data_IF_275317665618
#
_entry.id   IF_275317665618
#
_cell.length_a   1.000
_cell.length_b   1.000
_cell.length_c   1.000
_cell.angle_alpha   90.00
_cell.angle_beta   90.00
_cell.angle_gamma   90.00
#
_symmetry.space_group_name_H-M   'P 1'
#
loop_
_entity.id
_entity.type
_entity.pdbx_description
1 polymer ?
#
# COMPACT_ATOMS: atom_id res chain seq x y z
N UNK A 1 -9.66 6.21 -16.45
CA UNK A 1 -9.39 5.52 -17.34
C UNK A 1 -10.16 4.41 -18.14
N UNK A 2 -10.39 4.41 -19.04
CA UNK A 2 -10.74 3.29 -19.52
C UNK A 2 -10.24 1.82 -19.82
N UNK A 3 -10.71 0.82 -19.10
CA UNK A 3 -9.95 -0.61 -19.07
C UNK A 3 -10.52 -1.72 -20.19
N UNK A 4 -8.31 -2.16 -20.92
CA UNK A 4 -8.55 -2.43 -22.08
C UNK A 4 -8.67 -3.97 -21.12
N UNK A 5 -9.82 -4.80 -21.55
CA UNK A 5 -9.82 -6.31 -21.65
C UNK A 5 -8.74 -7.02 -22.13
N UNK A 6 -8.67 -8.07 -21.72
CA UNK A 6 -7.62 -9.07 -22.63
C UNK A 6 -7.30 -9.26 -24.46
N UNK A 7 -8.85 -9.46 -24.45
CA UNK A 7 -8.94 -9.82 -26.06
C UNK A 7 -8.92 -8.38 -26.68
N UNK A 8 -8.83 -6.93 -26.24
CA UNK A 8 -8.93 -5.75 -26.56
C UNK A 8 -7.32 -5.07 -26.49
N UNK A 9 -6.64 -6.09 -25.99
CA UNK A 9 -5.05 -5.54 -25.75
C UNK A 9 -4.73 -6.10 -27.49
N UNK A 10 -3.35 -5.47 -27.66
CA UNK A 10 -2.47 -5.26 -28.86
C UNK A 10 -2.12 -6.82 -28.90
N UNK A 11 -2.10 -7.50 -30.24
CA UNK A 11 -1.76 -9.37 -30.70
C UNK A 11 -0.25 -8.95 -30.06
N UNK A 12 0.80 -8.21 -30.22
CA UNK A 12 2.24 -8.18 -29.90
C UNK A 12 1.94 -8.48 -28.38
N UNK A 13 0.96 -7.57 -27.29
CA UNK A 13 1.18 -7.99 -26.27
C UNK A 13 0.82 -9.38 -25.84
N UNK A 14 -0.70 -9.51 -26.07
CA UNK A 14 -0.99 -11.15 -25.95
C UNK A 14 0.09 -12.21 -26.80
N UNK A 15 0.93 -11.85 -27.05
CA UNK A 15 2.27 -12.85 -27.97
C UNK A 15 3.09 -12.68 -27.03
N UNK A 16 3.71 -11.91 -26.17
CA UNK A 16 4.41 -11.48 -25.42
C UNK A 16 4.31 -12.36 -24.26
N UNK A 17 2.82 -11.82 -23.59
CA UNK A 17 2.70 -12.34 -22.30
C UNK A 17 2.74 -14.11 -22.54
N UNK A 18 1.52 -14.55 -23.83
CA UNK A 18 1.69 -15.91 -24.14
C UNK A 18 3.15 -16.77 -24.07
N UNK A 19 4.03 -16.42 -24.66
CA UNK A 19 5.07 -16.96 -24.66
C UNK A 19 5.75 -16.67 -23.42
N UNK A 20 5.48 -16.40 -22.25
CA UNK A 20 5.66 -16.52 -20.96
C UNK A 20 5.22 -17.42 -20.02
N UNK A 21 3.96 -17.46 -20.31
CA UNK A 21 2.32 -17.97 -19.60
C UNK A 21 2.16 -19.51 -20.37
N UNK A 22 2.39 -19.65 -21.48
CA UNK A 22 1.92 -20.03 -22.36
C UNK A 22 0.24 -19.84 -22.64
N UNK A 23 -0.07 -20.93 -23.44
CA UNK A 23 -1.51 -20.92 -24.27
C UNK A 23 -2.50 -19.99 -22.97
N UNK A 24 -3.34 -19.12 -23.38
CA UNK A 24 -3.92 -18.86 -21.77
C UNK A 24 -5.19 -19.24 -22.50
N UNK A 25 -5.66 -20.43 -21.54
CA UNK A 25 -7.12 -20.92 -21.66
C UNK A 25 -8.74 -19.89 -21.17
N UNK A 26 -8.23 -19.03 -20.16
CA UNK A 26 -9.39 -18.40 -19.61
C UNK A 26 -8.84 -16.98 -19.28
N UNK A 27 -9.49 -16.11 -18.83
CA UNK A 27 -9.26 -14.62 -18.24
C UNK A 27 -10.74 -14.11 -17.61
N UNK A 28 -9.91 -13.52 -16.33
CA UNK A 28 -10.74 -13.29 -15.07
C UNK A 28 -10.07 -11.93 -15.37
N UNK A 29 -11.64 -10.77 -15.43
CA UNK A 29 -11.04 -9.33 -15.93
C UNK A 29 -11.35 -8.92 -14.07
N UNK A 30 -9.73 -7.96 -13.44
CA UNK A 30 -9.89 -7.04 -12.26
C UNK A 30 -10.67 -5.62 -12.47
N UNK A 31 -11.24 -5.66 -12.07
CA UNK A 31 -12.20 -4.12 -12.16
C UNK A 31 -11.53 -3.12 -11.43
N UNK A 32 -10.94 -4.03 -10.72
CA UNK A 32 -10.34 -2.75 -9.21
C UNK A 32 -8.66 -2.24 -9.40
N UNK A 33 -7.97 -2.67 -10.26
CA UNK A 33 -7.01 -2.28 -10.82
C UNK A 33 -6.44 -1.10 -11.30
N UNK A 34 -6.87 -0.42 -10.55
CA UNK A 34 -7.20 1.27 -11.16
C UNK A 34 -5.70 2.06 -11.45
N UNK A 35 -4.60 1.29 -11.81
CA UNK A 35 -3.36 1.88 -11.97
C UNK A 35 -2.87 1.49 -13.23
N UNK A 36 -4.02 0.40 -13.82
CA UNK A 36 -3.08 0.00 -15.11
C UNK A 36 -4.41 0.08 -16.33
N UNK A 37 -3.84 0.47 -17.57
CA UNK A 37 -4.81 -0.18 -18.62
C UNK A 37 -5.14 -1.37 -18.66
N UNK A 38 -4.60 -2.76 -18.25
CA UNK A 38 -5.17 -4.01 -18.05
C UNK A 38 -4.74 -4.19 -16.73
N UNK A 39 -5.84 -4.76 -16.00
CA UNK A 39 -5.27 -6.25 -14.71
C UNK A 39 -6.27 -7.38 -15.65
N UNK A 40 -5.87 -8.39 -15.06
CA UNK A 40 -6.47 -9.71 -14.96
C UNK A 40 -5.77 -10.99 -15.26
N UNK A 41 -6.87 -12.17 -14.06
CA UNK A 41 -6.04 -13.22 -13.88
C UNK A 41 -6.00 -14.12 -15.15
N UNK A 42 -5.30 -14.45 -15.63
CA UNK A 42 -5.18 -15.52 -16.85
C UNK A 42 -4.97 -16.79 -16.00
N UNK A 43 -5.44 -17.92 -16.67
CA UNK A 43 -5.91 -19.16 -16.60
C UNK A 43 -4.61 -20.09 -17.77
N UNK A 44 -3.90 -20.85 -17.41
CA UNK A 44 -2.68 -21.66 -18.23
C UNK A 44 -2.91 -22.83 -17.43
N UNK A 45 -2.02 -23.78 -18.72
CA UNK A 45 -1.75 -24.97 -18.13
C UNK A 45 -0.25 -25.43 -17.07
N UNK A 46 -0.13 -24.07 -16.62
CA UNK A 46 1.33 -23.97 -15.82
C UNK A 46 0.84 -23.60 -14.33
N UNK A 47 -0.75 -23.46 -14.51
CA UNK A 47 -1.10 -22.98 -13.54
C UNK A 47 -1.87 -21.18 -13.65
N UNK A 48 -2.46 -20.25 -12.27
CA UNK A 48 -2.88 -18.77 -12.74
C UNK A 48 -1.86 -17.98 -12.66
N UNK A 49 -1.97 -16.73 -13.25
CA UNK A 49 -1.06 -15.71 -13.51
C UNK A 49 -1.71 -14.45 -13.36
N UNK A 50 -1.53 -13.34 -12.28
CA UNK A 50 -1.78 -12.45 -12.67
C UNK A 50 -1.10 -11.29 -13.38
N UNK A 51 -1.59 -10.48 -14.59
CA UNK A 51 -1.23 -9.76 -15.56
C UNK A 51 -1.38 -8.01 -15.45
N UNK A 52 -0.78 -7.39 -15.10
CA UNK A 52 -0.77 -5.86 -15.64
C UNK A 52 -0.26 -5.57 -16.64
N UNK A 53 -1.00 -4.77 -17.49
CA UNK A 53 -0.65 -3.74 -18.57
C UNK A 53 -0.62 -2.58 -18.66
N UNK A 54 0.47 -1.41 -18.67
CA UNK A 54 0.10 -0.17 -19.19
C UNK A 54 0.75 0.64 -20.30
N UNK A 55 0.21 1.87 -20.86
CA UNK A 55 1.17 2.34 -21.93
C UNK A 55 1.77 3.59 -21.18
N UNK A 56 1.43 3.94 -19.59
CA UNK A 56 2.14 4.95 -18.74
C UNK A 56 2.72 3.90 -17.88
N UNK A 57 4.40 3.58 -18.37
CA UNK A 57 5.06 2.83 -17.03
C UNK A 57 5.35 3.36 -16.23
N UNK A 58 5.50 4.73 -15.89
CA UNK A 58 6.35 5.06 -14.39
C UNK A 58 6.07 4.00 -13.39
N UNK A 59 4.76 4.07 -12.79
CA UNK A 59 4.57 3.16 -11.95
C UNK A 59 5.06 1.78 -12.02
N UNK A 60 4.46 1.34 -13.51
CA UNK A 60 4.85 -0.07 -13.49
C UNK A 60 6.10 -0.30 -13.32
N UNK A 61 7.20 0.48 -13.80
CA UNK A 61 8.22 0.13 -13.63
C UNK A 61 8.45 0.32 -12.54
N UNK A 62 8.16 1.29 -11.19
CA UNK A 62 8.49 1.46 -10.01
C UNK A 62 7.96 0.09 -9.51
N UNK A 63 6.61 -0.54 -9.69
CA UNK A 63 6.38 -1.84 -9.44
C UNK A 63 7.54 -2.82 -9.11
N UNK A 64 7.71 -3.03 -10.52
CA UNK A 64 8.61 -4.59 -10.71
C UNK A 64 10.10 -4.12 -10.16
N UNK A 65 10.62 -2.88 -10.48
CA UNK A 65 11.80 -2.85 -9.44
C UNK A 65 11.79 -3.00 -8.04
N UNK A 66 10.91 -3.13 -7.09
CA UNK A 66 10.76 -3.20 -5.74
C UNK A 66 10.29 -4.94 -5.44
N UNK A 67 9.48 -5.48 -6.84
CA UNK A 67 9.28 -6.84 -6.64
C UNK A 67 10.04 -7.99 -6.18
N UNK A 68 11.48 -7.98 -6.33
CA UNK A 68 12.53 -8.69 -5.82
C UNK A 68 12.71 -8.63 -4.58
N UNK A 69 12.26 -7.12 -3.55
CA UNK A 69 12.26 -6.57 -1.83
C UNK A 69 11.33 -6.79 -1.45
N UNK A 70 10.09 -7.49 -1.82
CA UNK A 70 9.18 -7.64 -1.02
C UNK A 70 8.63 -9.08 -0.58
N UNK A 71 9.85 -9.79 -1.08
CA UNK A 71 9.36 -11.57 -0.52
C UNK A 71 8.82 -11.67 0.55
N UNK A 72 7.39 -12.32 0.89
CA UNK A 72 6.94 -12.60 1.98
C UNK A 72 5.77 -11.81 2.50
N UNK A 73 5.85 -10.52 2.12
CA UNK A 73 4.84 -9.68 1.67
C UNK A 73 4.35 -9.33 0.45
N UNK A 74 4.90 -9.16 -0.06
CA UNK A 74 4.13 -9.03 -1.76
C UNK A 74 4.00 -10.79 -2.53
N UNK A 75 2.92 -10.31 -3.61
CA UNK A 75 3.43 -11.70 -4.06
C UNK A 75 4.39 -11.79 -5.10
N UNK A 76 4.99 -12.85 -5.72
CA UNK A 76 6.31 -13.40 -6.44
C UNK A 76 5.60 -12.90 -7.91
N UNK A 77 7.09 -11.28 -7.79
CA UNK A 77 6.56 -11.08 -10.03
C UNK A 77 7.38 -12.68 -10.82
N UNK A 78 6.91 -13.13 -11.86
CA UNK A 78 7.26 -13.79 -12.47
C UNK A 78 7.96 -13.33 -13.79
N UNK A 79 7.47 -12.41 -13.99
CA UNK A 79 8.28 -11.88 -15.22
C UNK A 79 8.04 -10.32 -15.68
N UNK A 80 8.91 -9.71 -16.40
CA UNK A 80 8.21 -8.07 -16.89
C UNK A 80 8.86 -7.68 -18.16
N UNK A 81 8.58 -7.27 -18.77
CA UNK A 81 8.30 -7.53 -20.30
C UNK A 81 7.76 -6.20 -21.05
N UNK A 82 8.69 -5.52 -22.21
CA UNK A 82 8.07 -5.02 -22.80
C UNK A 82 7.34 -5.23 -24.43
N UNK A 83 6.45 -4.67 -24.69
CA UNK A 83 5.70 -5.18 -26.09
C UNK A 83 5.00 -3.79 -26.72
N UNK A 84 6.46 -3.05 -27.76
CA UNK A 84 5.66 -1.94 -28.12
C UNK A 84 5.34 -0.97 -27.02
N UNK A 85 4.44 -0.30 -26.66
CA UNK A 85 4.14 0.79 -26.27
C UNK A 85 3.78 0.48 -24.24
N UNK A 86 3.88 -0.98 -24.68
CA UNK A 86 2.65 -1.19 -23.41
C UNK A 86 4.36 -1.84 -22.57
N UNK A 87 4.78 -1.76 -21.28
CA UNK A 87 4.90 -2.58 -20.37
C UNK A 87 3.77 -3.28 -19.57
N UNK A 88 4.64 -4.46 -19.35
CA UNK A 88 3.73 -5.70 -18.58
C UNK A 88 4.58 -6.46 -17.79
N UNK A 89 3.78 -6.30 -16.51
CA UNK A 89 4.32 -7.09 -15.74
C UNK A 89 3.11 -8.69 -14.61
N UNK A 90 3.97 -9.67 -14.92
CA UNK A 90 3.10 -10.79 -14.31
C UNK A 90 3.42 -11.50 -12.94
N UNK A 91 2.56 -11.71 -12.47
CA UNK A 91 3.04 -12.28 -10.64
C UNK A 91 2.26 -13.24 -10.14
N UNK A 92 2.46 -14.13 -9.28
CA UNK A 92 1.85 -15.22 -8.91
C UNK A 92 0.14 -14.58 -8.69
N UNK A 93 -0.94 -15.19 -9.34
CA UNK A 93 -2.17 -15.15 -8.93
C UNK A 93 -2.81 -15.84 -7.51
N UNK A 94 -3.11 -14.72 -6.49
CA UNK A 94 -3.59 -15.36 -5.68
C UNK A 94 -5.27 -15.72 -5.70
N UNK A 95 -5.29 -16.47 -6.13
CA UNK A 95 -6.86 -17.00 -6.38
C UNK A 95 -7.82 -17.44 -5.36
N UNK A 96 -7.73 -17.72 -4.67
CA UNK A 96 -7.90 -18.42 -3.44
C UNK A 96 -8.27 -16.90 -2.08
N UNK A 97 -8.10 -15.77 -2.97
CA UNK A 97 -7.60 -14.66 -1.81
C UNK A 97 -8.92 -13.32 -1.75
N UNK A 98 -8.85 -12.81 -0.79
CA UNK A 98 -10.06 -11.74 -0.70
C UNK A 98 -9.40 -10.77 -0.15
N UNK A 99 -9.90 -9.26 -0.49
CA UNK A 99 -9.62 -8.01 0.42
C UNK A 99 -9.94 -8.59 1.43
N UNK A 100 -9.09 -7.65 2.32
CA UNK A 100 -9.16 -7.71 3.71
C UNK A 100 -10.20 -7.16 4.44
N UNK A 101 -10.72 -7.45 5.80
CA UNK A 101 -11.80 -6.81 6.34
C UNK A 101 -11.39 -5.75 7.61
N UNK A 102 -11.92 -4.38 7.53
CA UNK A 102 -11.18 -3.62 8.71
C UNK A 102 -12.31 -3.73 9.50
N UNK A 103 -13.48 -3.55 9.50
CA UNK A 103 -14.58 -3.04 10.55
C UNK A 103 -14.29 -3.71 12.02
N UNK A 104 -14.44 -3.00 12.86
CA UNK A 104 -14.33 -3.55 14.14
C UNK A 104 -14.57 -4.82 14.47
N UNK A 105 -14.02 -6.07 15.48
CA UNK A 105 -13.96 -7.13 15.67
C UNK A 105 -13.80 -8.23 14.39
N UNK A 106 -12.85 -7.70 13.04
CA UNK A 106 -12.59 -8.30 11.96
C UNK A 106 -11.79 -9.67 12.16
N UNK A 107 -11.58 -10.97 11.97
CA UNK A 107 -10.56 -11.78 12.28
C UNK A 107 -9.39 -11.64 11.51
N UNK A 108 -9.41 -10.32 10.76
CA UNK A 108 -8.33 -10.25 9.82
C UNK A 108 -7.37 -9.41 9.92
N UNK A 109 -7.86 -8.25 11.21
CA UNK A 109 -6.83 -7.07 12.23
C UNK A 109 -5.56 -7.69 12.49
N UNK A 110 -5.44 -8.85 13.11
CA UNK A 110 -4.10 -9.73 13.40
C UNK A 110 -3.26 -10.00 12.20
N UNK A 111 -4.09 -10.17 11.25
CA UNK A 111 -3.47 -10.74 9.93
C UNK A 111 -3.18 -9.50 9.41
N UNK A 112 -3.24 -8.30 9.77
CA UNK A 112 -2.73 -7.21 8.51
C UNK A 112 -1.79 -6.70 9.26
N UNK A 113 -1.70 -6.97 10.69
CA UNK A 113 -1.02 -6.35 11.82
C UNK A 113 0.27 -7.42 11.55
N UNK A 114 0.48 -8.76 11.80
CA UNK A 114 1.81 -8.88 11.46
C UNK A 114 1.92 -8.97 9.50
N UNK A 115 1.16 -8.92 8.87
CA UNK A 115 1.50 -8.33 7.40
C UNK A 115 2.28 -7.43 7.45
N UNK A 116 1.98 -6.01 8.23
CA UNK A 116 2.46 -4.97 8.36
C UNK A 116 3.71 -4.95 9.19
N UNK A 117 3.99 -5.42 10.05
CA UNK A 117 4.80 -5.88 11.19
C UNK A 117 6.27 -6.92 9.99
N UNK A 118 6.15 -7.76 9.20
CA UNK A 118 6.75 -7.88 7.92
C UNK A 118 7.35 -7.11 7.08
N UNK A 119 6.17 -5.81 6.81
CA UNK A 119 6.47 -4.89 5.54
C UNK A 119 7.48 -3.85 6.01
N UNK A 120 7.25 -3.92 7.89
CA UNK A 120 8.71 -2.96 8.00
C UNK A 120 9.70 -2.96 8.30
N UNK A 121 10.15 -4.52 8.12
CA UNK A 121 11.41 -5.32 7.99
C UNK A 121 11.95 -4.86 6.43
N UNK A 122 11.34 -4.45 5.58
CA UNK A 122 11.69 -4.46 3.80
C UNK A 122 12.58 -3.16 3.79
N UNK A 123 13.55 -3.35 2.94
CA UNK A 123 14.45 -2.42 2.37
C UNK A 123 14.57 -2.47 0.99
N UNK A 124 14.41 -1.80 -0.33
CA UNK A 124 15.03 -1.61 -1.22
C UNK A 124 16.21 -0.93 -1.84
N UNK A 125 17.51 -1.50 -1.99
CA UNK A 125 18.52 -1.06 -3.12
C UNK A 125 17.82 -0.17 -4.16
N UNK A 126 17.02 0.18 -4.56
CA UNK A 126 16.34 0.58 -6.04
C UNK A 126 15.89 1.96 -5.84
N UNK A 127 16.28 3.27 -6.55
CA UNK A 127 15.99 4.52 -6.86
C UNK A 127 14.46 4.75 -5.92
N UNK A 128 14.20 4.86 -4.89
CA UNK A 128 12.25 5.19 -4.66
C UNK A 128 12.35 6.62 -4.31
N UNK A 129 11.44 7.76 -4.49
CA UNK A 129 11.10 8.94 -4.21
C UNK A 129 10.71 9.21 -2.76
N UNK A 130 11.16 9.96 -2.23
CA UNK A 130 11.05 9.80 -0.48
C UNK A 130 9.20 10.04 -0.45
N UNK A 131 8.98 9.52 0.19
CA UNK A 131 7.60 9.43 0.83
C UNK A 131 7.09 11.05 0.95
N UNK A 132 7.74 11.81 1.34
CA UNK A 132 7.90 13.49 2.01
C UNK A 132 7.26 13.92 0.97
N UNK A 133 7.94 13.69 -0.65
CA UNK A 133 7.63 14.20 -1.24
C UNK A 133 6.15 14.23 -2.31
N UNK A 134 4.95 13.77 -2.02
CA UNK A 134 4.18 13.68 -1.89
C UNK A 134 3.07 14.62 -1.34
N UNK A 135 4.00 15.35 -0.35
CA UNK A 135 3.63 16.69 -0.05
C UNK A 135 4.22 18.10 -0.11
N UNK A 136 5.37 18.11 -1.25
CA UNK A 136 6.49 19.32 -1.19
C UNK A 136 5.46 20.41 -1.05
N UNK A 137 4.43 20.18 -2.36
CA UNK A 137 3.70 21.88 -2.42
C UNK A 137 3.17 22.32 -1.34
N UNK A 138 3.01 21.64 -0.05
CA UNK A 138 1.95 21.75 1.02
C UNK A 138 2.81 21.55 2.30
N UNK A 139 4.25 21.26 2.38
CA UNK A 139 4.87 21.57 3.50
C UNK A 139 6.41 21.73 3.91
N UNK A 140 6.90 22.41 4.81
CA UNK A 140 7.86 23.39 5.02
C UNK A 140 8.82 22.54 4.48
N UNK A 141 10.60 22.56 4.58
CA UNK A 141 11.26 21.79 4.76
C UNK A 141 11.53 20.79 5.76
N UNK A 142 11.58 21.71 6.89
CA UNK A 142 11.39 21.26 8.37
C UNK A 142 10.35 20.05 8.71
N UNK A 143 9.32 20.57 8.12
CA UNK A 143 8.02 19.60 8.39
C UNK A 143 8.28 18.05 7.10
N UNK A 144 9.29 18.49 6.57
CA UNK A 144 9.30 17.28 5.05
C UNK A 144 10.39 16.23 6.00
N UNK A 145 11.14 16.93 6.67
CA UNK A 145 12.66 16.18 7.23
C UNK A 145 11.56 15.03 8.43
N UNK A 146 10.43 15.64 8.86
CA UNK A 146 10.41 14.74 9.73
C UNK A 146 9.86 13.41 9.50
N UNK A 147 9.57 12.96 7.92
CA UNK A 147 9.16 12.07 6.94
C UNK A 147 10.37 11.30 6.14
N UNK A 148 11.49 11.74 6.64
CA UNK A 148 12.25 11.07 6.07
C UNK A 148 12.75 9.71 6.81
N UNK A 149 13.49 8.73 6.02
CA UNK A 149 13.64 7.10 6.23
C UNK A 149 14.32 6.45 5.02
N UNK A 150 14.92 4.96 5.80
CA UNK A 150 15.20 4.30 4.59
C UNK A 150 14.52 3.02 4.28
N UNK A 151 13.49 2.92 5.02
CA UNK A 151 12.23 1.81 4.58
C UNK A 151 11.83 2.24 3.17
N UNK A 152 11.28 0.63 2.89
CA UNK A 152 10.54 0.65 1.90
C UNK A 152 9.23 0.48 2.06
N UNK A 153 8.41 1.69 1.84
CA UNK A 153 6.97 2.08 1.69
C UNK A 153 5.78 1.73 1.09
N UNK A 154 4.43 1.09 1.57
CA UNK A 154 4.21 0.79 0.35
C UNK A 154 3.57 1.97 -0.35
N UNK A 155 3.27 3.17 0.54
CA UNK A 155 2.74 4.58 -0.03
C UNK A 155 1.01 4.46 -0.44
N UNK A 156 0.28 2.99 -0.31
CA UNK A 156 -0.97 3.21 -0.78
C UNK A 156 -1.45 2.33 0.13
N UNK A 157 -1.77 2.22 1.50
CA UNK A 157 -2.37 0.95 2.46
C UNK A 157 -4.02 1.55 2.39
N UNK A 158 -4.48 0.48 1.73
CA UNK A 158 -5.95 0.54 1.98
C UNK A 158 -6.88 -0.60 1.66
N UNK A 159 -7.95 -1.11 2.13
CA UNK A 159 -8.63 -1.98 2.08
C UNK A 159 -8.53 -3.19 1.04
N UNK A 160 -8.27 -2.71 -0.01
CA UNK A 160 -8.40 -2.82 -1.48
C UNK A 160 -6.80 -3.83 -2.03
N UNK A 161 -5.92 -3.21 -1.26
CA UNK A 161 -4.40 -3.58 -1.98
C UNK A 161 -3.93 -4.61 -0.62
N UNK A 162 -4.41 -5.30 -0.03
CA UNK A 162 -4.02 -6.25 1.80
C UNK A 162 -5.23 -7.25 0.85
N UNK A 163 -4.33 -8.46 0.11
CA UNK A 163 -5.26 -9.79 0.40
C UNK A 163 -5.26 -11.03 1.32
N UNK A 164 -6.28 -11.42 1.72
CA UNK A 164 -6.20 -12.55 2.49
C UNK A 164 -6.46 -13.89 2.13
N UNK A 165 -5.58 -14.55 2.11
CA UNK A 165 -6.25 -16.03 1.36
C UNK A 165 -6.88 -16.80 2.36
N UNK A 166 -7.77 -17.29 1.84
CA UNK A 166 -9.32 -18.18 2.42
C UNK A 166 -8.20 -19.11 3.60
N UNK A 167 -7.82 -19.48 2.45
CA UNK A 167 -6.82 -21.00 2.72
C UNK A 167 -5.75 -20.36 3.96
N UNK A 168 -5.15 -20.98 5.02
CA UNK A 168 -3.91 -21.16 5.58
C UNK A 168 -3.59 -19.44 6.19
N UNK A 169 -4.84 -18.54 6.17
CA UNK A 169 -4.33 -17.38 7.43
C UNK A 169 -3.48 -16.28 6.62
N UNK A 170 -2.84 -16.50 5.53
CA UNK A 170 -1.80 -15.85 4.45
C UNK A 170 -2.22 -14.70 4.43
N UNK A 171 -1.48 -13.34 4.23
CA UNK A 171 -1.99 -12.22 3.89
C UNK A 171 -0.89 -11.76 2.96
N UNK A 172 -1.65 -10.46 1.91
CA UNK A 172 -0.32 -10.17 0.66
C UNK A 172 -0.80 -8.96 0.81
N UNK A 173 0.05 -7.64 0.76
CA UNK A 173 0.38 -6.63 0.31
C UNK A 173 0.48 -6.72 -1.03
N UNK A 174 -0.65 -6.03 -2.27
CA UNK A 174 -0.38 -5.86 -3.65
C UNK A 174 -0.65 -4.37 -3.75
N UNK A 175 -0.15 -4.28 -5.32
CA UNK A 175 -0.02 -2.97 -5.89
C UNK A 175 1.02 -1.97 -5.47
N UNK A 176 2.10 -2.21 -5.72
CA UNK A 176 3.36 -1.45 -4.90
C UNK A 176 3.69 -0.52 -6.14
N UNK A 177 2.83 -0.18 -7.34
CA UNK A 177 2.64 1.08 -7.97
C UNK A 177 3.73 2.50 -7.36
N UNK A 178 2.79 2.74 -6.04
CA UNK A 178 2.97 3.87 -4.94
C UNK A 178 4.32 3.60 -4.37
N UNK A 179 5.15 2.50 -4.25
CA UNK A 179 6.16 2.14 -3.54
C UNK A 179 7.07 3.78 -3.20
N UNK A 180 7.77 4.09 -2.05
CA UNK A 180 8.24 5.42 -1.56
C UNK A 180 9.58 4.51 -0.68
N UNK A 181 10.68 5.25 -0.82
CA UNK A 181 11.57 5.73 0.58
C UNK A 181 10.86 6.53 1.72
N UNK A 182 11.04 5.69 2.91
CA UNK A 182 10.22 6.58 4.23
C UNK A 182 10.49 6.20 5.29
N UNK A 183 9.31 6.58 6.52
CA UNK A 183 9.86 6.15 7.47
C UNK A 183 9.04 4.90 7.82
N UNK A 184 9.89 4.31 8.91
CA UNK A 184 9.49 2.63 9.17
C UNK A 184 7.57 2.40 9.26
N UNK A 185 7.37 3.39 9.96
CA UNK A 185 6.18 3.42 10.73
C UNK A 185 5.24 3.54 9.45
N UNK A 186 5.28 4.42 8.29
CA UNK A 186 4.64 5.16 8.35
C UNK A 186 2.87 4.55 7.46
N UNK A 187 3.45 3.15 6.45
CA UNK A 187 2.14 2.57 6.79
C UNK A 187 1.37 1.93 7.65
N UNK A 188 1.90 1.55 8.54
CA UNK A 188 1.05 1.35 9.77
C UNK A 188 -0.07 2.95 10.13
N UNK A 189 0.58 4.10 10.14
CA UNK A 189 0.07 5.09 10.24
C UNK A 189 -1.51 5.48 9.63
N UNK A 190 -0.56 5.15 8.46
CA UNK A 190 -2.55 5.19 6.78
C UNK A 190 -2.88 4.16 7.27
N UNK A 191 -2.59 2.74 8.00
CA UNK A 191 -3.60 1.80 7.93
C UNK A 191 -3.98 1.67 9.52
N UNK A 192 -3.96 2.63 10.40
CA UNK A 192 -4.06 3.02 11.60
C UNK A 192 -5.97 4.05 11.09
N UNK A 193 -5.26 5.01 10.41
CA UNK A 193 -6.12 5.50 9.78
C UNK A 193 -7.69 5.05 9.00
N UNK A 194 -7.50 4.11 7.74
CA UNK A 194 -8.07 3.31 7.45
C UNK A 194 -8.97 2.44 8.51
N UNK A 195 -8.40 1.99 9.56
CA UNK A 195 -9.30 1.57 10.92
C UNK A 195 -10.38 2.64 10.97
N UNK A 196 -10.15 3.76 11.16
CA UNK A 196 -10.64 4.62 12.04
C UNK A 196 -12.00 5.13 10.99
N UNK A 197 -12.01 5.30 9.53
CA UNK A 197 -12.21 5.06 8.50
C UNK A 197 -13.51 4.15 8.76
N UNK A 198 -12.99 2.93 8.87
CA UNK A 198 -13.95 1.64 8.80
C UNK A 198 -14.45 1.96 10.03
N UNK A 199 -14.79 2.63 10.84
CA UNK A 199 -15.71 2.51 12.26
C UNK A 199 -14.86 2.47 13.89
N UNK A 200 -13.47 1.99 13.40
CA UNK A 200 -12.88 2.30 14.57
C UNK A 200 -12.59 3.51 15.44
N UNK A 201 -12.64 3.33 17.17
CA UNK A 201 -12.20 4.72 17.55
C UNK A 201 -10.80 5.17 17.43
N UNK A 202 -10.27 5.80 17.86
CA UNK A 202 -8.66 6.53 17.29
C UNK A 202 -7.99 5.96 18.40
N UNK A 203 -8.90 5.31 19.44
CA UNK A 203 -7.60 4.26 20.47
C UNK A 203 -7.69 2.84 20.43
N UNK A 204 -8.86 2.37 19.78
CA UNK A 204 -8.68 1.20 19.20
C UNK A 204 -7.53 0.98 18.11
N UNK A 205 -7.92 1.67 17.27
CA UNK A 205 -6.95 1.90 16.14
C UNK A 205 -5.64 2.43 16.75
N UNK A 206 -4.91 3.08 17.60
CA UNK A 206 -3.73 3.09 18.48
C UNK A 206 -3.17 2.01 18.62
N UNK A 207 -4.31 1.36 19.74
CA UNK A 207 -4.06 -0.18 20.63
C UNK A 207 -3.49 -0.84 19.35
N UNK A 208 -4.11 -1.09 18.52
CA UNK A 208 -3.66 -1.92 17.23
C UNK A 208 -2.89 -1.57 16.81
N UNK A 209 -2.26 -0.38 16.43
CA UNK A 209 -0.87 -0.13 15.77
C UNK A 209 -0.03 -0.25 16.59
N UNK A 210 -0.32 -0.40 17.93
CA UNK A 210 1.01 -0.87 19.21
C UNK A 210 1.25 -2.09 19.27
N UNK A 211 0.81 -3.12 18.37
CA UNK A 211 1.25 -4.11 18.16
C UNK A 211 2.13 -3.91 17.38
N UNK A 212 2.39 -3.09 16.55
CA UNK A 212 3.53 -3.45 15.35
C UNK A 212 4.65 -2.64 16.30
N UNK A 213 5.99 -3.40 16.14
CA UNK A 213 7.22 -2.69 16.86
C UNK A 213 7.47 -1.47 16.18
N UNK A 214 7.26 -1.04 14.84
CA UNK A 214 7.84 0.67 14.33
C UNK A 214 6.89 1.02 14.75
N UNK A 215 5.85 1.04 15.26
CA UNK A 215 5.40 2.27 15.68
C UNK A 215 5.08 2.59 17.02
N UNK A 216 5.56 1.75 17.62
CA UNK A 216 5.60 1.71 19.08
C UNK A 216 6.63 2.73 19.40
N UNK A 217 7.72 2.43 18.31
CA UNK A 217 8.85 3.77 18.65
C UNK A 217 8.70 4.83 17.83
N UNK A 218 7.42 4.79 16.79
CA UNK A 218 7.59 6.21 16.17
C UNK A 218 7.92 7.19 16.82
N UNK A 219 8.15 8.34 16.68
CA UNK A 219 7.97 9.89 17.30
C UNK A 219 7.20 10.47 16.94
N UNK A 220 6.43 10.62 18.20
CA UNK A 220 4.81 11.50 18.16
C UNK A 220 4.81 13.20 17.66
N UNK A 221 6.28 13.66 17.42
CA UNK A 221 6.63 14.86 16.75
C UNK A 221 6.43 14.88 15.22
N UNK A 222 7.34 13.43 14.69
CA UNK A 222 6.81 13.20 13.63
C UNK A 222 6.18 12.46 12.84
N UNK A 223 5.10 11.90 13.64
CA UNK A 223 3.46 11.50 13.64
C UNK A 223 2.30 12.41 13.25
N UNK A 224 3.06 13.67 14.34
CA UNK A 224 2.10 14.76 13.96
C UNK A 224 2.08 15.74 12.92
N UNK A 225 3.76 15.60 11.86
CA UNK A 225 3.83 16.41 11.04
C UNK A 225 3.43 15.53 10.00
N UNK A 226 3.61 14.31 9.98
CA UNK A 226 2.79 13.45 8.60
C UNK A 226 1.00 13.80 8.72
N UNK A 227 0.35 13.69 9.87
CA UNK A 227 -0.58 13.89 10.13
C UNK A 227 -1.54 15.32 9.21
N UNK A 228 -0.55 16.33 10.06
CA UNK A 228 -0.88 17.50 9.61
C UNK A 228 -0.19 17.38 7.87
N UNK A 229 0.16 17.52 7.09
CA UNK A 229 0.65 17.48 5.74
C UNK A 229 0.06 16.89 4.73
N UNK A 230 -0.50 15.58 5.41
CA UNK A 230 -1.07 14.48 4.53
C UNK A 230 -2.50 15.39 4.47
N UNK A 231 -3.23 16.30 5.22
CA UNK A 231 -4.58 16.44 5.19
C UNK A 231 -4.41 17.77 4.41
N UNK A 232 -3.13 18.31 4.25
CA UNK A 232 -3.60 19.93 3.29
C UNK A 232 -3.42 19.60 1.92
N UNK A 233 -3.32 18.35 1.37
CA UNK A 233 -4.19 18.81 -0.28
C UNK A 233 -5.19 18.84 0.04
N UNK A 234 -5.98 18.04 0.82
CA UNK A 234 -7.79 17.08 0.80
C UNK A 234 -8.22 18.65 1.37
N UNK A 235 -7.55 19.36 2.27
CA UNK A 235 -8.43 20.57 2.64
C UNK A 235 -8.10 21.59 1.41
N UNK A 236 -7.19 21.97 0.76
CA UNK A 236 -6.76 22.61 -0.55
C UNK A 236 -8.10 22.32 -1.48
N UNK A 237 -8.10 21.29 -1.76
CA UNK A 237 -9.14 20.48 -2.80
C UNK A 237 -10.22 21.05 -2.33
N UNK A 238 -11.01 20.48 -1.01
CA UNK A 238 -12.05 20.24 -0.81
C UNK A 238 -12.62 21.74 0.56
N UNK A 239 -11.59 22.08 0.94
CA UNK A 239 -12.15 23.50 1.45
C UNK A 239 -12.36 22.35 3.47
N UNK A 240 -12.17 23.70 4.03
CA UNK A 240 -12.13 23.39 5.69
C UNK A 240 -12.96 22.14 5.74
N UNK A 241 -14.55 22.56 5.35
CA UNK A 241 -15.92 22.02 5.80
C UNK A 241 -15.35 20.41 5.04
N UNK A 242 -15.06 20.65 4.04
CA UNK A 242 -14.99 19.41 2.89
C UNK A 242 -14.12 18.16 3.89
N UNK A 243 -13.41 19.12 4.00
CA UNK A 243 -11.68 17.69 4.84
C UNK A 243 -12.07 17.39 6.40
N UNK A 244 -13.06 18.31 6.76
CA UNK A 244 -13.56 18.06 8.30
C UNK A 244 -12.92 16.52 8.93
N UNK A 245 -13.69 15.49 8.20
CA UNK A 245 -13.83 14.22 8.58
C UNK A 245 -12.35 13.83 8.25
N UNK A 246 -11.38 13.76 7.59
CA UNK A 246 -10.46 13.27 7.44
C UNK A 246 -9.28 14.23 8.28
N UNK A 247 -9.52 14.99 8.64
CA UNK A 247 -8.68 16.22 9.49
C UNK A 247 -8.71 15.50 10.77
N UNK A 248 -10.01 15.13 11.02
CA UNK A 248 -10.27 14.76 12.56
C UNK A 248 -10.23 13.45 12.79
N UNK A 249 -10.18 12.57 11.68
CA UNK A 249 -9.38 11.13 12.44
C UNK A 249 -7.74 11.50 12.42
N UNK A 250 -7.01 12.29 11.71
CA UNK A 250 -5.88 12.06 11.72
C UNK A 250 -5.22 12.66 13.32
N UNK A 251 -6.07 14.03 13.25
CA UNK A 251 -5.96 15.06 14.67
C UNK A 251 -5.97 13.86 15.92
N UNK A 252 -7.08 13.12 16.36
CA UNK A 252 -7.44 12.08 16.97
C UNK A 252 -6.10 10.98 17.00
N UNK A 253 -5.88 10.28 15.81
CA UNK A 253 -4.97 9.46 16.40
C UNK A 253 -3.65 10.11 16.56
N UNK A 254 -3.75 11.33 16.09
CA UNK A 254 -2.05 11.92 16.69
C UNK A 254 -2.38 12.05 18.66
N UNK A 255 -3.28 12.57 18.81
CA UNK A 255 -3.98 12.94 20.18
C UNK A 255 -3.93 11.43 21.35
N UNK A 256 -4.00 10.48 20.75
CA UNK A 256 -3.70 8.99 20.63
C UNK A 256 -1.81 8.69 21.44
N UNK A 257 -1.70 9.20 20.41
CA UNK A 257 0.10 9.05 20.11
C UNK A 257 0.77 9.73 21.15
N UNK A 258 0.58 11.17 20.93
CA UNK A 258 1.14 12.22 22.14
C UNK A 258 0.73 11.73 23.72
N UNK A 259 -0.65 11.65 24.05
CA UNK A 259 -0.83 10.91 24.96
C UNK A 259 -0.36 9.97 25.27
N UNK A 260 -0.44 8.62 24.93
CA UNK A 260 0.66 7.58 25.43
C UNK A 260 2.45 7.96 25.83
N UNK A 261 2.95 9.20 24.98
CA UNK A 261 4.12 9.21 25.27
C UNK A 261 4.38 10.16 26.54
N UNK A 262 3.49 11.30 26.72
CA UNK A 262 3.22 11.51 27.86
C UNK A 262 3.32 11.09 29.33
N UNK A 263 1.87 9.83 29.12
CA UNK A 263 1.91 9.03 30.15
C UNK A 263 3.58 8.23 30.57
N UNK A 264 4.00 7.82 29.13
CA UNK A 264 5.35 7.37 29.28
C UNK A 264 6.58 7.98 30.60
N UNK A 265 6.67 9.45 29.68
CA UNK A 265 7.81 9.87 30.57
C UNK A 265 7.47 10.51 31.78
N UNK A 266 6.09 10.15 32.35
CA UNK A 266 5.73 10.77 33.75
C UNK A 266 5.80 9.58 34.30
N UNK A 267 5.63 8.05 34.11
CA UNK A 267 5.76 7.07 34.58
C UNK A 267 7.64 6.75 34.70
N UNK A 268 8.24 7.47 34.14
CA UNK A 268 10.15 6.88 34.35
C UNK A 268 10.31 8.23 35.36
N UNK A 269 9.80 8.91 35.62
CA UNK A 269 9.73 10.32 36.42
C UNK A 269 9.80 9.87 38.11
N UNK A 270 8.81 9.18 38.17
CA UNK A 270 8.48 8.37 39.56
C UNK A 270 9.19 7.09 40.52
#
# INVERSE_FOLDING_TARGET
>A
MTHTSWAHLPETVRAAVTARTGPVAATRHIPDGLSSDHASILATAAGAVFVKATRSPADHVREASVAPHVIGVGPPMRWHARAGEWDVIGFDALTDARHTRLAPGSADLPLLADLLARSTTLTAPVPLPPLAEQWARYASPAELAHLDGDALVHGDINQHNVLVCRSGGRSWLVDWAMARRGPVWADVAEAAVRLIEDGHTADDAHAWACRIPAWRVADPAAVAAWAAVRCRPITAALGEHGARHTTARHRALVSCVTGAARRRSAGRRA
#
